data_IF_094740672369
#
_entry.id   IF_094740672369
#
_cell.length_a   1.000
_cell.length_b   1.000
_cell.length_c   1.000
_cell.angle_alpha   90.00
_cell.angle_beta   90.00
_cell.angle_gamma   90.00
#
_symmetry.space_group_name_H-M   'P 1'
#
loop_
_entity.id
_entity.type
_entity.pdbx_description
1 polymer ?
#
# COMPACT_ATOMS: atom_id res chain seq x y z
N UNK A 1 22.08 -10.93 -16.37
CA UNK A 1 20.62 -10.09 -15.73
C UNK A 1 19.92 -10.48 -16.41
N UNK A 2 18.77 -10.92 -15.29
CA UNK A 2 17.35 -11.41 -15.56
C UNK A 2 16.49 -9.55 -15.66
N UNK A 3 16.58 -9.15 -16.09
CA UNK A 3 15.74 -7.27 -16.37
C UNK A 3 14.25 -7.65 -16.38
N UNK A 4 13.81 -8.72 -16.52
CA UNK A 4 12.45 -8.42 -16.27
C UNK A 4 11.57 -9.87 -15.99
N UNK A 5 11.27 -10.22 -14.13
CA UNK A 5 10.25 -11.22 -13.91
C UNK A 5 8.91 -10.60 -13.83
N UNK A 6 8.05 -11.00 -15.15
CA UNK A 6 6.70 -11.02 -15.23
C UNK A 6 6.78 -12.62 -14.59
N UNK A 7 6.06 -12.24 -13.54
CA UNK A 7 4.79 -13.83 -13.27
C UNK A 7 3.58 -13.95 -13.16
N UNK A 8 3.39 -14.68 -14.79
CA UNK A 8 2.24 -14.67 -14.67
C UNK A 8 2.30 -16.45 -14.41
N UNK A 9 0.74 -16.37 -13.93
CA UNK A 9 0.50 -17.69 -13.41
C UNK A 9 -1.11 -17.77 -13.88
N UNK A 10 -1.71 -18.57 -15.01
CA UNK A 10 -3.52 -18.54 -15.41
C UNK A 10 -3.23 -20.13 -15.54
N UNK A 11 -4.85 -20.88 -14.56
CA UNK A 11 -5.40 -19.96 -13.27
C UNK A 11 -4.65 -19.58 -12.38
N UNK A 12 -4.76 -18.43 -11.84
CA UNK A 12 -4.70 -17.45 -10.76
C UNK A 12 -4.74 -18.64 -9.49
N UNK A 13 -3.46 -19.06 -8.72
CA UNK A 13 -3.09 -19.97 -7.52
C UNK A 13 -4.30 -19.35 -6.21
N UNK A 14 -4.63 -20.12 -5.65
CA UNK A 14 -5.51 -19.76 -4.78
C UNK A 14 -4.27 -18.97 -3.60
N UNK A 15 -2.69 -19.24 -3.34
CA UNK A 15 -1.82 -18.66 -2.60
C UNK A 15 -0.87 -18.39 -3.89
N UNK A 16 -0.24 -16.88 -3.57
CA UNK A 16 1.31 -16.90 -4.21
C UNK A 16 1.97 -15.92 -3.49
N UNK A 17 3.34 -16.70 -3.12
CA UNK A 17 4.09 -15.75 -2.29
C UNK A 17 5.65 -15.37 -3.46
N UNK A 18 5.55 -14.08 -3.05
CA UNK A 18 7.09 -13.81 -3.85
C UNK A 18 8.12 -13.50 -2.78
N UNK A 19 9.39 -13.86 -3.15
CA UNK A 19 10.56 -12.97 -2.11
C UNK A 19 11.30 -12.29 -3.56
N UNK A 20 11.43 -11.41 -3.73
CA UNK A 20 12.19 -10.67 -4.57
C UNK A 20 13.38 -10.37 -3.50
N UNK A 21 14.73 -10.60 -3.96
CA UNK A 21 15.98 -9.76 -3.13
C UNK A 21 17.02 -9.16 -4.35
N UNK A 22 16.55 -8.94 -5.60
CA UNK A 22 17.49 -8.99 -6.76
C UNK A 22 16.95 -7.45 -7.25
N UNK A 23 16.48 -7.00 -6.52
CA UNK A 23 15.65 -5.53 -7.70
C UNK A 23 15.02 -5.72 -8.67
N UNK A 24 14.12 -6.83 -8.56
CA UNK A 24 13.34 -7.30 -10.14
C UNK A 24 11.77 -6.96 -9.97
N UNK A 25 11.73 -5.45 -10.93
CA UNK A 25 10.17 -5.51 -11.21
C UNK A 25 9.63 -7.00 -11.14
N UNK A 26 8.23 -6.85 -10.13
CA UNK A 26 7.54 -7.66 -9.89
C UNK A 26 6.38 -6.98 -10.66
N UNK A 27 6.28 -8.04 -12.17
CA UNK A 27 5.01 -7.39 -12.58
C UNK A 27 3.74 -8.71 -12.21
N UNK A 28 2.65 -8.01 -12.43
CA UNK A 28 1.11 -9.31 -12.70
C UNK A 28 1.07 -10.26 -11.91
N UNK A 29 1.69 -10.11 -10.54
CA UNK A 29 1.57 -10.95 -9.38
C UNK A 29 -0.11 -11.16 -8.89
N UNK A 30 -0.61 -12.65 -9.61
CA UNK A 30 -2.01 -12.57 -9.17
C UNK A 30 -2.05 -13.99 -8.14
N UNK A 31 -3.47 -13.31 -7.39
CA UNK A 31 -3.92 -14.82 -6.12
C UNK A 31 -5.46 -14.91 -6.19
N UNK A 32 -5.85 -16.18 -5.79
CA UNK A 32 -7.14 -15.66 -5.44
C UNK A 32 -7.58 -15.40 -4.07
N UNK A 33 -6.84 -15.92 -3.25
CA UNK A 33 -7.57 -15.71 -1.77
C UNK A 33 -5.73 -14.88 -1.07
N UNK A 34 -4.84 -15.32 -1.35
CA UNK A 34 -3.38 -14.53 -0.65
C UNK A 34 -2.42 -14.15 -1.48
N UNK A 35 -1.95 -12.93 -1.87
CA UNK A 35 -0.49 -12.72 -2.49
C UNK A 35 0.24 -11.90 -1.16
N UNK A 36 1.17 -12.65 -1.21
CA UNK A 36 2.70 -12.09 -0.28
C UNK A 36 3.54 -11.58 -1.14
N UNK A 37 3.77 -10.94 -0.94
CA UNK A 37 5.47 -10.21 -1.64
C UNK A 37 6.28 -9.58 -0.58
N UNK A 38 7.80 -10.13 -0.17
CA UNK A 38 8.57 -9.66 0.06
C UNK A 38 9.97 -8.84 -0.76
N UNK A 39 10.15 -7.66 -0.94
CA UNK A 39 11.11 -7.15 -1.79
C UNK A 39 12.08 -6.34 -0.92
N UNK A 40 12.89 -6.74 -1.73
CA UNK A 40 14.39 -5.76 -1.12
C UNK A 40 14.35 -4.65 -2.09
N UNK A 41 15.34 -3.97 -1.50
CA UNK A 41 15.74 -2.46 -2.15
C UNK A 41 15.33 -2.64 -3.50
N UNK A 42 15.17 -1.65 -3.88
CA UNK A 42 14.69 -0.76 -5.21
C UNK A 42 13.24 -1.48 -5.89
N UNK A 43 12.85 -2.85 -5.26
CA UNK A 43 11.77 -3.63 -6.00
C UNK A 43 10.97 -2.27 -6.64
N UNK A 44 10.47 -2.74 -7.71
CA UNK A 44 8.93 -2.41 -8.21
C UNK A 44 7.62 -3.48 -7.96
N UNK A 45 7.07 -3.38 -7.25
CA UNK A 45 6.10 -4.16 -7.04
C UNK A 45 4.75 -3.58 -7.57
N UNK A 46 4.46 -4.19 -9.35
CA UNK A 46 3.28 -3.95 -9.61
C UNK A 46 2.05 -5.03 -9.21
N UNK A 47 1.03 -5.43 -8.55
CA UNK A 47 -0.25 -6.03 -8.71
C UNK A 47 -1.09 -5.27 -9.28
N UNK A 48 -0.89 -4.88 -10.88
CA UNK A 48 -1.69 -5.14 -11.73
C UNK A 48 -2.56 -6.28 -12.21
N UNK A 49 -3.53 -6.90 -11.41
CA UNK A 49 -4.19 -7.63 -11.85
C UNK A 49 -5.73 -7.08 -12.32
N UNK A 50 -5.41 -6.76 -13.79
CA UNK A 50 -6.50 -6.46 -14.68
C UNK A 50 -7.61 -7.31 -14.65
N UNK A 51 -7.28 -8.60 -14.39
CA UNK A 51 -7.96 -9.78 -13.95
C UNK A 51 -9.26 -10.23 -12.85
N UNK A 52 -8.25 -9.83 -11.35
CA UNK A 52 -8.87 -10.20 -10.17
C UNK A 52 -8.06 -9.91 -9.32
N UNK A 53 -8.55 -9.15 -8.14
CA UNK A 53 -7.90 -9.15 -7.27
C UNK A 53 -7.91 -9.83 -6.09
N UNK A 54 -6.93 -10.19 -5.13
CA UNK A 54 -6.25 -11.03 -3.66
C UNK A 54 -8.05 -10.73 -2.72
N UNK A 55 -8.20 -11.64 -2.25
CA UNK A 55 -9.59 -11.30 -1.26
C UNK A 55 -8.08 -10.50 0.24
N UNK A 56 -6.68 -11.07 0.30
CA UNK A 56 -5.89 -10.75 0.84
C UNK A 56 -4.70 -9.97 0.52
N UNK A 57 -4.19 -9.02 0.37
CA UNK A 57 -2.31 -8.63 -0.08
C UNK A 57 -1.55 -7.92 1.13
N UNK A 58 -0.69 -8.58 0.73
CA UNK A 58 0.26 -8.65 2.33
C UNK A 58 1.50 -8.44 1.02
N UNK A 59 2.47 -7.06 1.45
CA UNK A 59 3.72 -6.48 0.54
C UNK A 59 4.89 -5.99 2.30
N UNK A 60 5.97 -6.60 2.17
CA UNK A 60 6.69 -6.00 3.09
C UNK A 60 7.99 -5.56 1.83
N UNK A 61 7.94 -3.94 1.45
CA UNK A 61 9.34 -3.38 1.10
C UNK A 61 10.57 -2.94 2.04
N UNK A 62 11.77 -2.52 0.89
CA UNK A 62 12.14 -2.12 1.82
C UNK A 62 12.92 -0.82 0.84
N UNK A 63 13.92 0.13 1.50
CA UNK A 63 14.69 0.88 0.45
C UNK A 63 14.26 1.17 -1.02
N UNK A 64 13.63 2.39 -0.72
CA UNK A 64 12.79 3.04 -2.39
C UNK A 64 11.92 2.20 -2.83
N UNK A 65 11.29 1.15 -2.43
CA UNK A 65 10.28 0.31 -2.96
C UNK A 65 8.97 1.09 -3.22
N UNK A 66 8.37 0.88 -4.32
CA UNK A 66 7.83 0.98 -5.37
C UNK A 66 6.05 0.53 -5.14
N UNK A 67 5.11 0.52 -4.75
CA UNK A 67 4.25 -0.34 -4.46
C UNK A 67 2.98 0.78 -5.94
N UNK A 68 2.89 0.58 -6.78
CA UNK A 68 1.74 1.00 -7.96
C UNK A 68 0.61 0.27 -7.77
N UNK A 69 -0.83 0.47 -7.87
CA UNK A 69 -1.53 0.13 -8.90
C UNK A 69 -2.28 -1.27 -8.11
N UNK A 70 -1.53 -1.57 -6.78
CA UNK A 70 -2.25 -2.81 -5.47
C UNK A 70 -3.56 -2.88 -5.93
N UNK A 71 -3.99 -4.14 -5.17
CA UNK A 71 -5.60 -4.28 -4.77
C UNK A 71 -5.56 -5.08 -4.03
N UNK A 72 -6.49 -5.33 -2.97
CA UNK A 72 -7.14 -6.37 -2.39
C UNK A 72 -8.45 -6.00 -2.14
N UNK A 73 -9.48 -7.30 -2.19
CA UNK A 73 -10.73 -7.26 -1.57
C UNK A 73 -11.58 -6.90 -0.37
N UNK A 74 -10.33 -7.63 0.33
CA UNK A 74 -10.32 -7.90 1.90
C UNK A 74 -9.21 -6.77 2.78
N UNK A 75 -8.49 -7.49 2.52
CA UNK A 75 -7.67 -7.03 3.39
C UNK A 75 -5.76 -6.37 2.39
N UNK A 76 -5.47 -5.01 2.57
CA UNK A 76 -4.19 -4.71 1.94
C UNK A 76 -3.29 -4.73 2.71
N UNK A 77 -2.32 -4.96 3.12
CA UNK A 77 -1.17 -4.51 4.26
C UNK A 77 -0.32 -4.20 4.09
N UNK A 78 0.29 -3.24 4.05
CA UNK A 78 1.65 -2.69 3.12
C UNK A 78 2.62 -2.40 4.33
N UNK A 79 4.17 -3.16 4.66
CA UNK A 79 5.03 -2.62 5.99
C UNK A 79 6.23 -2.32 4.90
N UNK A 80 6.85 -1.57 5.28
CA UNK A 80 8.15 -0.98 4.60
C UNK A 80 8.92 -0.28 5.83
N UNK A 81 9.99 -0.75 5.37
CA UNK A 81 11.32 -0.34 6.49
C UNK A 81 11.90 0.54 6.03
N UNK A 82 11.91 1.47 4.66
CA UNK A 82 12.81 2.36 4.76
C UNK A 82 12.39 3.05 3.41
N UNK A 83 12.03 4.52 3.01
CA UNK A 83 11.63 5.01 1.92
C UNK A 83 10.25 4.62 0.90
N UNK A 84 9.31 4.76 0.68
CA UNK A 84 8.68 4.01 0.21
C UNK A 84 7.72 4.83 -0.91
N UNK A 85 7.11 4.66 -2.20
CA UNK A 85 6.23 5.21 -2.63
C UNK A 85 5.18 4.49 -3.37
N UNK A 86 4.24 4.48 -2.22
CA UNK A 86 3.34 3.82 -2.50
C UNK A 86 1.56 4.26 -3.09
N UNK A 87 1.47 3.77 -4.30
CA UNK A 87 -0.10 4.09 -4.96
C UNK A 87 -1.00 3.13 -4.81
N UNK A 88 -2.28 3.35 -4.15
CA UNK A 88 -3.02 1.98 -4.50
C UNK A 88 -4.01 2.17 -5.84
N UNK A 89 -4.66 1.84 -6.64
CA UNK A 89 -5.43 1.49 -8.05
C UNK A 89 -6.63 1.82 -7.73
N UNK A 90 -6.62 3.34 -7.99
CA UNK A 90 -7.76 4.11 -7.81
C UNK A 90 -9.68 3.44 -8.36
N UNK A 91 -9.17 2.62 -8.92
CA UNK A 91 -10.52 1.69 -9.30
C UNK A 91 -11.27 0.82 -8.62
N UNK A 92 -12.08 1.30 -8.18
CA UNK A 92 -12.91 0.35 -7.19
C UNK A 92 -12.77 -1.21 -7.80
N UNK A 93 -12.88 -2.49 -6.59
CA UNK A 93 -13.49 -2.10 -5.57
C UNK A 93 -12.48 -1.77 -4.39
N UNK A 94 -12.36 -1.02 -2.98
CA UNK A 94 -11.73 -0.60 -2.27
C UNK A 94 -11.55 -2.08 -1.68
N UNK A 95 -10.72 -2.24 -0.33
CA UNK A 95 -10.78 -3.76 0.39
C UNK A 95 -11.65 -2.78 1.65
N UNK A 96 -12.14 -3.66 2.71
CA UNK A 96 -12.62 -2.89 3.63
C UNK A 96 -11.31 -2.79 4.48
N UNK A 97 -10.25 -3.44 4.60
CA UNK A 97 -9.09 -2.85 5.42
C UNK A 97 -7.73 -2.43 4.88
N UNK A 98 -7.50 -1.28 4.88
CA UNK A 98 -6.02 -1.31 4.20
C UNK A 98 -5.14 -0.75 5.29
N UNK A 99 -4.11 -1.34 5.72
CA UNK A 99 -3.34 -0.88 6.93
C UNK A 99 -1.87 -0.50 6.12
N UNK A 100 -1.07 0.50 6.22
CA UNK A 100 0.33 1.17 6.29
C UNK A 100 0.91 1.36 7.13
N UNK A 101 2.08 0.55 7.54
CA UNK A 101 2.93 0.67 8.55
C UNK A 101 4.33 0.87 7.65
N UNK A 102 4.58 2.33 8.42
CA UNK A 102 6.20 2.50 7.60
C UNK A 102 6.98 3.17 9.24
N UNK A 103 8.24 2.96 9.43
CA UNK A 103 9.29 3.13 9.83
C UNK A 103 10.22 4.49 9.50
N UNK A 104 9.75 5.00 8.42
CA UNK A 104 10.79 6.29 7.56
C UNK A 104 9.93 7.63 6.91
N UNK A 105 10.48 7.35 5.78
CA UNK A 105 10.10 8.10 5.06
C UNK A 105 9.03 7.84 3.89
N UNK A 106 7.92 7.97 3.81
CA UNK A 106 7.01 7.29 2.73
C UNK A 106 5.84 8.46 1.99
N UNK A 107 5.96 8.19 0.50
CA UNK A 107 4.92 8.89 -0.02
C UNK A 107 3.90 8.17 -0.31
N UNK A 108 2.42 8.45 0.09
CA UNK A 108 1.72 7.41 -0.14
C UNK A 108 0.51 8.49 -1.17
N UNK A 109 -0.42 7.34 -1.58
CA UNK A 109 -1.17 8.72 -2.88
C UNK A 109 -2.50 7.43 -3.00
N UNK A 110 -3.51 7.88 -3.18
CA UNK A 110 -4.77 7.50 -3.67
C UNK A 110 -4.98 6.10 -2.87
N UNK A 111 -4.95 6.01 -1.79
CA UNK A 111 -5.37 5.32 -0.96
C UNK A 111 -7.12 5.29 -0.50
N UNK A 112 -7.17 4.07 -0.62
CA UNK A 112 -9.00 3.73 0.00
C UNK A 112 -8.87 2.31 0.93
N UNK A 113 -10.25 2.77 1.48
CA UNK A 113 -10.37 1.41 1.82
C UNK A 113 -12.16 1.78 2.54
N UNK A 114 -13.11 0.35 2.98
CA UNK A 114 -14.47 0.78 3.06
C UNK A 114 -14.23 0.84 4.64
N UNK A 115 -14.11 0.11 5.61
CA UNK A 115 -14.45 0.19 6.72
C UNK A 115 -13.06 1.04 7.54
N UNK A 116 -11.78 0.47 7.50
CA UNK A 116 -10.97 1.03 8.03
C UNK A 116 -9.89 1.08 7.44
N UNK A 117 -9.36 2.10 7.50
CA UNK A 117 -7.39 2.74 7.40
C UNK A 117 -6.77 3.41 7.84
N UNK A 118 -5.56 2.13 8.26
CA UNK A 118 -4.82 2.77 9.11
C UNK A 118 -3.28 2.92 8.25
N UNK A 119 -2.53 3.99 8.94
CA UNK A 119 -1.49 4.57 8.26
C UNK A 119 -0.68 5.04 9.41
N UNK A 120 0.29 4.15 9.52
CA UNK A 120 1.65 4.51 10.69
C UNK A 120 2.84 5.28 10.13
N UNK A 121 3.15 6.52 9.91
CA UNK A 121 4.27 7.66 9.17
C UNK A 121 5.14 8.14 9.94
N UNK A 122 6.35 8.04 9.85
CA UNK A 122 7.39 8.07 10.97
C UNK A 122 7.99 9.67 10.66
N UNK A 123 8.97 9.98 9.86
CA UNK A 123 9.75 10.96 9.26
C UNK A 123 9.16 11.62 7.48
N UNK A 124 9.08 12.62 7.68
CA UNK A 124 8.88 13.53 6.14
C UNK A 124 7.99 12.49 5.25
N UNK A 125 7.09 11.99 5.51
CA UNK A 125 5.70 11.57 4.66
C UNK A 125 5.07 12.34 4.54
N UNK A 126 4.83 11.50 3.34
CA UNK A 126 3.34 12.53 3.04
C UNK A 126 2.41 11.72 2.40
N UNK A 127 1.63 12.14 2.91
CA UNK A 127 0.36 10.95 3.52
C UNK A 127 -1.11 11.61 2.90
N UNK A 128 -1.02 11.25 0.76
CA UNK A 128 -2.30 11.30 0.49
C UNK A 128 -3.43 10.69 0.55
N UNK A 129 -4.49 10.59 1.01
CA UNK A 129 -5.86 9.86 1.72
C UNK A 129 -6.68 10.78 0.74
N UNK A 130 -6.22 11.09 -0.64
CA UNK A 130 -7.34 11.40 -1.83
C UNK A 130 -7.84 10.28 -2.40
N UNK A 131 -9.08 9.89 -1.67
CA UNK A 131 -9.85 8.88 -2.67
C UNK A 131 -11.19 9.90 -3.19
N UNK A 132 -10.89 9.57 -4.46
CA UNK A 132 -11.66 10.59 -5.29
C UNK A 132 -12.80 9.75 -5.49
N UNK A 133 -13.17 8.31 -4.79
CA UNK A 133 -14.13 7.24 -4.79
C UNK A 133 -14.71 6.83 -3.58
N UNK A 134 -14.12 6.53 -2.60
CA UNK A 134 -14.70 6.13 -1.14
C UNK A 134 -13.74 6.27 -0.23
N UNK A 135 -14.82 7.42 1.11
CA UNK A 135 -14.21 7.30 2.12
C UNK A 135 -13.99 6.70 3.40
N UNK A 136 -13.06 6.01 3.62
CA UNK A 136 -12.99 4.98 4.79
C UNK A 136 -14.29 5.41 5.70
N UNK A 137 -14.80 4.53 6.56
CA UNK A 137 -15.85 4.57 7.79
C UNK A 137 -14.62 5.10 8.72
N UNK A 138 -13.74 4.58 9.28
CA UNK A 138 -12.54 4.96 10.32
C UNK A 138 -11.36 5.30 9.38
N UNK A 139 -10.77 6.20 9.78
CA UNK A 139 -9.40 6.19 9.26
C UNK A 139 -8.48 6.52 10.71
N UNK A 140 -7.73 6.23 10.93
CA UNK A 140 -6.47 6.53 11.59
C UNK A 140 -5.18 6.74 11.24
N UNK A 141 -4.86 7.89 11.47
CA UNK A 141 -3.10 8.34 11.39
C UNK A 141 -2.59 8.35 12.50
N UNK A 142 -1.04 7.77 12.39
CA UNK A 142 -0.12 7.89 13.68
C UNK A 142 1.24 8.79 12.66
N UNK A 143 1.43 9.86 13.27
CA UNK A 143 2.25 10.73 12.90
C UNK A 143 3.67 11.02 13.11
N UNK A 144 4.54 11.46 13.00
CA UNK A 144 5.79 12.24 13.65
C UNK A 144 6.29 12.78 12.44
N UNK A 145 7.63 13.91 13.22
CA UNK A 145 8.43 13.96 12.35
C UNK A 145 8.09 15.14 10.79
N UNK A 146 7.48 16.19 11.05
CA UNK A 146 7.34 16.83 9.91
C UNK A 146 6.45 16.19 8.70
N UNK A 147 5.95 15.30 9.53
CA UNK A 147 4.89 14.50 8.07
C UNK A 147 3.67 15.50 7.83
N UNK A 148 3.49 15.67 6.12
CA UNK A 148 2.46 16.48 5.74
C UNK A 148 0.93 15.29 5.82
N UNK A 149 -0.14 15.87 6.13
CA UNK A 149 -1.37 14.86 6.09
C UNK A 149 -1.97 16.10 4.85
N UNK A 150 -1.94 16.05 3.38
CA UNK A 150 -3.15 17.48 3.01
C UNK A 150 -3.80 16.73 2.74
N UNK A 151 -4.73 15.61 2.61
CA UNK A 151 -6.01 15.13 1.95
C UNK A 151 -6.42 13.85 2.91
N UNK A 152 -7.19 14.19 3.59
CA UNK A 152 -7.70 12.76 4.49
C UNK A 152 -9.28 12.68 4.91
N UNK A 153 -9.93 11.56 4.55
CA UNK A 153 -11.64 11.76 4.96
C UNK A 153 -11.63 10.51 5.64
N UNK A 154 -13.12 10.52 6.41
CA UNK A 154 -13.17 9.37 7.21
C UNK A 154 -14.98 9.84 7.36
N UNK A 155 -16.09 9.14 7.54
CA UNK A 155 -17.55 9.12 7.47
C UNK A 155 -17.65 8.99 8.96
N UNK A 156 -16.95 8.68 9.83
CA UNK A 156 -17.85 8.25 11.04
C UNK A 156 -16.62 8.63 12.33
N UNK A 157 -15.64 8.21 11.99
CA UNK A 157 -14.22 8.52 12.92
C UNK A 157 -13.16 8.85 12.27
N UNK A 158 -12.71 10.04 12.25
CA UNK A 158 -10.92 10.26 12.35
C UNK A 158 -10.15 10.87 13.21
N UNK A 159 -9.35 9.61 12.90
CA UNK A 159 -8.47 10.59 14.48
C UNK A 159 -6.78 10.56 13.88
N UNK A 160 -5.70 11.13 14.36
CA UNK A 160 -4.74 11.74 13.87
C UNK A 160 -4.04 11.50 15.08
N UNK A 161 -3.15 10.77 15.39
CA UNK A 161 -1.82 11.26 16.52
C UNK A 161 -0.69 11.52 15.55
N UNK A 162 -0.87 12.87 15.97
CA UNK A 162 0.68 13.41 15.55
C UNK A 162 1.99 13.97 16.31
N UNK A 163 3.02 13.54 16.16
CA UNK A 163 3.74 14.21 17.19
C UNK A 163 5.08 15.46 16.29
N UNK A 164 5.33 16.13 17.12
CA UNK A 164 6.99 16.73 16.31
C UNK A 164 6.48 17.41 14.97
N UNK A 165 6.21 18.67 15.01
CA UNK A 165 6.13 19.75 13.82
C UNK A 165 5.52 18.96 12.76
N UNK A 166 4.94 17.81 12.74
CA UNK A 166 3.35 17.62 12.11
C UNK A 166 3.07 18.48 11.48
N UNK A 167 2.32 18.34 9.88
CA UNK A 167 1.57 19.70 9.42
C UNK A 167 0.61 18.95 8.66
N UNK A 168 -0.81 19.19 9.30
CA UNK A 168 -2.27 18.82 8.57
C UNK A 168 -3.04 20.07 7.59
N UNK A 169 -3.06 19.85 6.57
CA UNK A 169 -3.89 20.81 6.12
C UNK A 169 -4.65 20.60 5.08
#
# INVERSE_FOLDING_TARGET
IINNCSIWTWPCPNKTIIYDMSDIPIYHACAVKELRVTSSKWSKVYVNSTVTCPINTYIVGSDDTKIPDICALNELNIVVSNSAIISINETWPCPNKTVIDDSSNISIYHVCAVEELLVTGSKWSKVYVNSTVVCPNNTYIVCSDETEIPDICALNELNIVASDSAIIS
#
